data_IF_349976197333
#
_entry.id   IF_349976197333
#
_cell.length_a   1.000
_cell.length_b   1.000
_cell.length_c   1.000
_cell.angle_alpha   90.00
_cell.angle_beta   90.00
_cell.angle_gamma   90.00
#
_symmetry.space_group_name_H-M   'P 1'
#
loop_
_entity.id
_entity.type
_entity.pdbx_description
1 polymer ?
#
# COMPACT_ATOMS: atom_id res chain seq x y z
N UNK A 1 0.48 -19.17 -9.82
CA UNK A 1 -1.19 -18.77 -9.05
C UNK A 1 -1.65 -17.38 -9.24
N UNK A 2 -2.48 -17.27 -10.39
CA UNK A 2 -3.45 -16.41 -10.43
C UNK A 2 -4.27 -15.61 -9.30
N UNK A 3 -3.66 -14.65 -8.97
CA UNK A 3 -4.51 -13.80 -7.83
C UNK A 3 -5.69 -13.28 -8.98
N UNK A 4 -6.64 -13.88 -8.24
CA UNK A 4 -7.79 -14.00 -9.06
C UNK A 4 -9.30 -12.11 -8.51
N UNK A 5 -9.13 -11.18 -9.23
CA UNK A 5 -9.08 -10.45 -8.91
C UNK A 5 -10.76 -10.33 -7.55
N UNK A 6 -11.68 -11.20 -8.45
CA UNK A 6 -12.69 -11.11 -7.76
C UNK A 6 -13.17 -11.51 -6.23
N UNK A 7 -11.79 -12.27 -5.81
CA UNK A 7 -11.97 -12.32 -4.10
C UNK A 7 -11.28 -11.52 -3.28
N UNK A 8 -10.52 -10.27 -4.03
CA UNK A 8 -10.35 -9.17 -3.40
C UNK A 8 -11.04 -8.19 -2.77
N UNK A 9 -12.46 -7.96 -4.10
CA UNK A 9 -13.32 -6.50 -4.20
C UNK A 9 -14.25 -7.37 -3.46
N UNK A 10 -14.56 -8.78 -3.16
CA UNK A 10 -15.55 -9.39 -1.72
C UNK A 10 -15.23 -8.97 -0.45
N UNK A 11 -13.97 -9.13 -0.15
CA UNK A 11 -13.01 -9.47 1.06
C UNK A 11 -13.54 -7.94 1.20
N UNK A 12 -13.27 -6.85 0.61
CA UNK A 12 -13.14 -5.58 0.83
C UNK A 12 -14.54 -4.89 0.95
N UNK A 13 -15.11 -5.43 0.19
CA UNK A 13 -16.45 -5.26 0.87
C UNK A 13 -16.93 -5.32 2.22
N UNK A 14 -17.03 -7.16 2.84
CA UNK A 14 -16.91 -7.27 3.74
C UNK A 14 -16.31 -6.40 4.91
N UNK A 15 -15.48 -5.79 5.10
CA UNK A 15 -14.80 -5.11 5.57
C UNK A 15 -15.27 -3.37 5.26
N UNK A 16 -15.72 -3.24 4.64
CA UNK A 16 -16.76 -1.79 5.04
C UNK A 16 -17.95 -1.83 5.31
N UNK A 17 -19.06 -2.65 4.83
CA UNK A 17 -20.21 -3.49 5.54
C UNK A 17 -19.91 -3.74 7.28
N UNK A 18 -18.82 -3.74 8.04
CA UNK A 18 -18.50 -4.19 9.21
C UNK A 18 -18.35 -2.83 9.41
N UNK A 19 -17.35 -1.70 8.95
CA UNK A 19 -17.34 -0.29 9.46
C UNK A 19 -18.69 0.46 9.11
N UNK A 20 -19.09 -0.05 8.37
CA UNK A 20 -20.93 0.72 8.43
C UNK A 20 -21.90 0.36 9.70
N UNK A 21 -21.55 -0.78 10.55
CA UNK A 21 -22.19 -1.40 11.13
C UNK A 21 -21.49 -0.97 12.25
N UNK A 22 -20.07 -0.62 12.67
CA UNK A 22 -19.35 0.09 13.50
C UNK A 22 -17.62 0.39 12.77
N UNK A 23 -17.91 1.83 12.69
CA UNK A 23 -17.28 2.84 12.31
C UNK A 23 -16.03 2.89 12.82
N UNK A 24 -15.91 2.94 14.07
CA UNK A 24 -15.37 3.48 15.04
C UNK A 24 -14.29 1.72 15.48
N UNK A 25 -14.34 0.56 15.06
CA UNK A 25 -13.87 -0.70 15.48
C UNK A 25 -12.66 -1.11 15.25
N UNK A 26 -11.74 -0.91 16.23
CA UNK A 26 -10.13 -1.00 16.00
C UNK A 26 -9.75 -2.17 15.28
N UNK A 27 -10.59 -3.58 15.32
CA UNK A 27 -10.32 -4.48 14.75
C UNK A 27 -10.14 -4.78 13.21
N UNK A 28 -11.26 -3.99 12.91
CA UNK A 28 -11.87 -3.94 11.57
C UNK A 28 -10.92 -2.89 10.73
N UNK A 29 -10.73 -1.97 11.78
CA UNK A 29 -9.80 -0.84 10.72
C UNK A 29 -8.69 -1.62 10.54
N UNK A 30 -7.72 -1.96 11.41
CA UNK A 30 -6.68 -3.05 11.64
C UNK A 30 -6.55 -3.88 10.57
N UNK A 31 -7.85 -5.10 10.41
CA UNK A 31 -7.46 -5.96 9.59
C UNK A 31 -7.91 -5.08 7.44
N UNK A 32 -8.63 -4.63 7.75
CA UNK A 32 -8.75 -3.80 6.71
C UNK A 32 -7.32 -2.89 6.07
N UNK A 33 -6.48 -2.12 6.95
CA UNK A 33 -5.50 -1.88 6.81
C UNK A 33 -4.44 -2.68 5.91
N UNK A 34 -4.57 -4.13 7.04
CA UNK A 34 -3.24 -5.47 6.27
C UNK A 34 -3.89 -5.70 5.16
N UNK A 35 -4.99 -6.14 4.78
CA UNK A 35 -5.47 -5.77 3.97
C UNK A 35 -5.32 -5.49 2.63
N UNK A 36 -4.94 -4.06 2.56
CA UNK A 36 -4.64 -3.12 1.67
C UNK A 36 -3.32 -2.99 1.89
N UNK A 37 -2.52 -3.08 2.69
CA UNK A 37 -1.01 -3.17 2.27
C UNK A 37 -0.74 -4.54 1.71
N UNK A 38 -1.49 -5.68 1.74
CA UNK A 38 -1.59 -6.62 0.74
C UNK A 38 -1.59 -6.42 -0.75
N UNK A 39 -2.33 -5.67 -0.86
CA UNK A 39 -2.63 -4.97 -2.24
C UNK A 39 -1.83 -4.12 -2.69
N UNK A 40 -0.85 -3.48 -2.23
CA UNK A 40 -0.01 -2.61 -1.84
C UNK A 40 -0.77 -1.17 -2.25
N UNK A 41 -1.53 -1.25 -1.62
CA UNK A 41 -2.33 0.06 -1.47
C UNK A 41 -2.02 0.99 -0.10
N UNK A 42 -0.61 1.22 0.21
CA UNK A 42 -0.01 1.86 1.37
C UNK A 42 -0.62 2.87 1.69
N UNK A 43 -1.20 3.69 0.76
CA UNK A 43 -1.94 5.22 1.18
C UNK A 43 -3.23 5.36 1.73
N UNK A 44 -4.32 3.87 0.96
CA UNK A 44 -4.75 3.53 1.66
C UNK A 44 -5.21 2.94 2.96
N UNK A 45 -4.42 2.00 3.11
CA UNK A 45 -3.87 1.32 4.32
C UNK A 45 -3.32 2.65 5.45
N UNK A 46 -2.42 3.12 5.36
CA UNK A 46 -2.13 4.52 6.36
C UNK A 46 -2.83 5.17 7.29
N UNK A 47 -4.39 5.78 5.99
CA UNK A 47 -5.79 6.34 6.88
C UNK A 47 -6.08 5.29 7.42
N UNK A 48 -6.48 4.10 7.49
CA UNK A 48 -7.00 2.99 8.26
C UNK A 48 -6.48 3.33 9.43
N UNK A 49 -5.39 3.00 9.49
CA UNK A 49 -4.34 2.91 10.77
C UNK A 49 -4.42 4.17 11.41
N UNK A 50 -4.69 5.63 10.71
CA UNK A 50 -4.84 6.25 11.30
C UNK A 50 -6.06 6.97 11.58
N UNK A 51 -7.19 6.17 11.24
CA UNK A 51 -8.37 6.33 12.51
C UNK A 51 -8.47 5.10 13.36
N UNK A 52 -7.58 4.28 13.14
CA UNK A 52 -7.79 3.22 14.38
C UNK A 52 -6.95 3.45 15.32
N UNK A 53 -5.94 4.35 15.24
CA UNK A 53 -5.38 4.87 16.39
C UNK A 53 -6.48 5.90 17.09
N UNK A 54 -7.37 6.67 16.66
CA UNK A 54 -7.86 7.63 16.90
C UNK A 54 -9.01 7.11 17.86
N UNK A 55 -8.82 5.86 17.25
CA UNK A 55 -10.26 4.45 18.51
C UNK A 55 -9.60 4.47 19.25
N UNK A 56 -8.58 4.21 18.96
CA UNK A 56 -7.39 3.30 19.93
C UNK A 56 -7.33 4.28 21.53
N UNK A 57 -8.06 3.57 22.88
CA UNK A 57 -7.35 4.53 23.71
C UNK A 57 -6.38 4.04 25.00
N UNK A 58 -5.92 3.28 24.35
CA UNK A 58 -4.37 2.44 24.91
C UNK A 58 -3.42 2.82 24.46
N UNK A 59 -2.39 3.52 25.48
CA UNK A 59 -0.70 4.06 24.77
C UNK A 59 -0.12 3.29 23.73
N UNK A 60 -0.40 1.66 24.71
CA UNK A 60 0.81 0.88 24.10
C UNK A 60 0.78 0.28 23.01
N UNK A 61 -0.87 -0.13 22.69
CA UNK A 61 -1.24 -0.38 21.14
C UNK A 61 -1.41 1.25 19.79
N UNK A 62 -1.08 2.17 20.60
CA UNK A 62 -0.77 3.16 19.95
C UNK A 62 0.75 3.64 19.47
N UNK A 63 1.66 3.47 20.76
CA UNK A 63 2.81 3.25 19.48
C UNK A 63 2.89 1.76 18.80
N UNK A 64 2.24 0.50 18.91
CA UNK A 64 2.66 -0.34 18.22
C UNK A 64 2.06 -0.13 16.71
N UNK A 65 0.87 0.84 16.54
CA UNK A 65 -0.14 1.28 15.03
C UNK A 65 0.50 2.46 14.64
N UNK A 66 1.81 3.30 15.45
CA UNK A 66 2.20 4.79 14.97
C UNK A 66 3.66 4.04 14.20
N UNK A 67 4.26 2.91 14.99
CA UNK A 67 5.54 2.44 14.01
C UNK A 67 5.28 1.62 12.86
N UNK A 68 3.88 0.87 12.83
CA UNK A 68 3.66 0.25 11.50
C UNK A 68 3.01 1.09 10.55
N UNK A 69 2.70 2.35 10.92
CA UNK A 69 2.16 3.51 10.02
C UNK A 69 3.52 4.73 9.41
N UNK A 70 4.56 4.23 9.95
CA UNK A 70 5.53 5.01 9.91
C UNK A 70 6.49 3.93 8.64
N UNK A 71 5.92 2.39 8.90
CA UNK A 71 6.47 1.92 7.61
C UNK A 71 6.37 1.52 6.46
N UNK A 72 4.83 2.10 6.66
CA UNK A 72 3.79 1.77 5.80
C UNK A 72 3.75 3.09 4.69
N UNK A 73 4.22 4.16 5.45
CA UNK A 73 4.25 5.21 4.61
C UNK A 73 5.99 5.46 3.98
N UNK A 74 6.84 5.02 4.91
CA UNK A 74 7.77 4.63 4.16
C UNK A 74 8.26 3.64 3.08
N UNK A 75 7.41 2.64 2.87
CA UNK A 75 6.77 1.47 1.72
C UNK A 75 6.25 2.27 0.96
N UNK A 76 4.90 3.47 1.03
CA UNK A 76 4.57 3.79 -0.15
C UNK A 76 5.38 5.25 -0.93
N UNK A 77 5.90 5.95 0.13
CA UNK A 77 7.07 6.69 -0.75
C UNK A 77 8.29 5.95 -1.60
N UNK A 78 8.75 5.14 -0.88
CA UNK A 78 9.12 4.14 -1.89
C UNK A 78 8.84 3.94 -2.84
N UNK A 79 7.91 3.34 -3.29
CA UNK A 79 7.01 2.73 -4.32
C UNK A 79 6.93 4.21 -5.55
N UNK A 80 6.27 5.00 -4.53
CA UNK A 80 6.05 6.35 -5.74
C UNK A 80 7.25 6.98 -5.87
N UNK A 81 8.86 6.64 -5.49
CA UNK A 81 10.08 7.48 -5.69
C UNK A 81 10.48 6.24 -6.83
N UNK A 82 10.21 4.59 -7.06
CA UNK A 82 10.43 4.16 -7.26
C UNK A 82 9.61 3.97 -8.88
N UNK A 83 8.40 4.80 -8.93
CA UNK A 83 7.53 4.76 -9.49
C UNK A 83 7.65 5.98 -10.48
N UNK A 84 8.67 7.06 -9.50
CA UNK A 84 9.06 8.19 -10.22
C UNK A 84 10.20 8.96 -10.70
N UNK A 85 11.17 8.17 -10.44
CA UNK A 85 12.67 9.25 -10.75
C UNK A 85 13.21 7.74 -12.16
N UNK A 86 13.19 7.86 -13.01
CA UNK A 86 14.11 8.07 -14.18
C UNK A 86 14.16 9.57 -14.46
N UNK A 87 14.64 10.25 -14.16
CA UNK A 87 15.29 12.61 -14.88
C UNK A 87 15.48 11.76 -16.01
N UNK A 88 15.91 10.41 -16.89
CA UNK A 88 16.42 10.08 -18.05
C UNK A 88 15.50 9.14 -18.67
N UNK A 89 14.55 9.29 -18.56
CA UNK A 89 13.59 7.99 -19.75
C UNK A 89 14.17 7.32 -20.45
N UNK A 90 13.73 6.00 -20.13
CA UNK A 90 14.39 5.08 -21.75
C UNK A 90 13.67 5.54 -22.79
N UNK A 91 14.66 5.56 -23.52
CA UNK A 91 13.75 6.03 -24.91
C UNK A 91 13.48 4.51 -24.99
N UNK A 92 12.07 4.71 -25.53
CA UNK A 92 11.32 3.35 -26.13
C UNK A 92 12.72 3.05 -27.27
N UNK A 93 12.50 1.68 -27.32
CA UNK A 93 13.00 0.57 -28.05
C UNK A 93 13.27 1.00 -29.33
N UNK A 94 13.60 2.25 -29.87
CA UNK A 94 14.25 2.80 -31.33
C UNK A 94 15.73 1.73 -31.43
N UNK A 95 16.23 1.43 -32.79
CA UNK A 95 17.05 0.50 -33.11
C UNK A 95 18.50 0.43 -32.52
N UNK A 96 19.23 -0.26 -31.76
CA UNK A 96 20.45 -0.13 -30.46
C UNK A 96 21.33 0.84 -31.98
N UNK A 97 21.63 1.74 -31.02
CA UNK A 97 23.20 2.84 -31.40
C UNK A 97 23.91 2.01 -31.85
N UNK A 98 24.47 2.82 -33.33
CA UNK A 98 25.78 2.00 -34.29
C UNK A 98 27.42 1.90 -33.51
N UNK A 99 27.05 2.44 -31.84
CA UNK A 99 27.96 2.27 -31.31
C UNK A 99 28.15 0.91 -30.10
N UNK A 100 27.11 0.36 -29.93
CA UNK A 100 27.07 -0.84 -29.36
C UNK A 100 27.04 -2.21 -30.28
N UNK A 101 27.70 -1.94 -31.60
CA UNK A 101 27.95 -3.30 -32.40
C UNK A 101 29.30 -3.36 -32.64
N UNK A 102 30.19 -2.89 -32.18
CA UNK A 102 31.70 -3.34 -32.42
C UNK A 102 32.30 -3.74 -31.33
N UNK A 103 32.22 -4.91 -30.64
CA UNK A 103 33.33 -4.96 -29.81
C UNK A 103 33.61 -6.45 -31.32
N UNK A 104 35.13 -6.30 -31.61
CA UNK A 104 35.72 -7.73 -32.76
C UNK A 104 36.41 -8.85 -31.79
#
# INVERSE_FOLDING_TARGET
>A
MSSNPSNNDEAEKLYIEALEIDPSNETVLTMFAIFKCNQNQFEEAANLYERAIQCTRGEEKLLQYAALLYAIRAQGRAIKRLNLNFPGGFPQAGPLPNWMGGMG
#
